data_IF_495081222519
#
_entry.id   IF_495081222519
#
_cell.length_a   1.000
_cell.length_b   1.000
_cell.length_c   1.000
_cell.angle_alpha   90.00
_cell.angle_beta   90.00
_cell.angle_gamma   90.00
#
_symmetry.space_group_name_H-M   'P 1'
#
loop_
_entity.id
_entity.type
_entity.pdbx_description
1 polymer ?
#
# COMPACT_ATOMS: atom_id res chain seq x y z
N UNK A 1 -32.87 4.45 4.58
CA UNK A 1 -31.87 3.80 3.50
C UNK A 1 -31.97 4.58 2.35
N UNK A 2 -31.13 5.04 1.73
CA UNK A 2 -30.86 5.26 0.23
C UNK A 2 -31.35 4.06 -0.77
N UNK A 3 -32.21 4.37 -1.32
CA UNK A 3 -32.96 3.98 -2.52
C UNK A 3 -31.70 3.60 -3.34
N UNK A 4 -30.77 4.43 -3.94
CA UNK A 4 -29.75 4.17 -4.77
C UNK A 4 -28.89 2.91 -4.10
N UNK A 5 -28.63 3.47 -3.19
CA UNK A 5 -27.59 2.38 -2.55
C UNK A 5 -28.32 0.76 -2.84
N UNK A 6 -29.57 0.79 -2.26
CA UNK A 6 -30.17 -0.56 -1.93
C UNK A 6 -30.29 -1.20 -3.51
N UNK A 7 -30.86 -0.24 -4.18
CA UNK A 7 -30.69 -0.99 -5.85
C UNK A 7 -29.45 -1.63 -6.11
N UNK A 8 -28.36 -1.31 -5.67
CA UNK A 8 -27.49 -2.04 -6.06
C UNK A 8 -27.10 -3.41 -5.41
N UNK A 9 -27.55 -3.63 -4.38
CA UNK A 9 -27.37 -5.07 -3.39
C UNK A 9 -28.91 -5.84 -4.08
N UNK A 10 -29.69 -5.17 -4.88
CA UNK A 10 -30.92 -6.03 -5.32
C UNK A 10 -30.42 -7.30 -6.37
N UNK A 11 -29.37 -7.18 -6.70
CA UNK A 11 -29.04 -8.30 -7.60
C UNK A 11 -28.11 -9.36 -6.67
N UNK A 12 -27.09 -8.73 -6.16
CA UNK A 12 -26.47 -9.51 -4.81
C UNK A 12 -27.24 -10.46 -4.14
N UNK A 13 -28.26 -10.02 -3.47
CA UNK A 13 -29.41 -10.50 -3.08
C UNK A 13 -30.11 -11.66 -3.62
N UNK A 14 -30.76 -11.28 -4.59
CA UNK A 14 -31.10 -12.68 -5.59
C UNK A 14 -29.99 -13.32 -5.63
N UNK A 15 -28.78 -13.09 -5.56
CA UNK A 15 -28.14 -14.21 -6.15
C UNK A 15 -27.32 -14.95 -5.01
N UNK A 16 -27.89 -14.57 -3.87
CA UNK A 16 -27.39 -14.80 -2.28
C UNK A 16 -26.04 -15.14 -1.92
N UNK A 17 -25.38 -13.94 -2.32
CA UNK A 17 -23.74 -13.43 -1.91
C UNK A 17 -23.63 -12.31 -1.12
N UNK A 18 -24.76 -11.99 -0.14
CA UNK A 18 -24.83 -11.38 0.56
C UNK A 18 -24.46 -11.75 2.05
N UNK A 19 -24.35 -10.61 3.08
CA UNK A 19 -24.07 -11.08 4.63
C UNK A 19 -25.26 -11.21 4.93
N UNK A 20 -25.32 -11.78 6.30
CA UNK A 20 -26.77 -11.77 7.17
C UNK A 20 -27.35 -10.27 7.12
N UNK A 21 -26.74 -9.24 7.50
CA UNK A 21 -26.68 -7.98 8.14
C UNK A 21 -27.32 -7.45 6.93
N UNK A 22 -26.53 -7.48 5.80
CA UNK A 22 -27.10 -6.78 4.56
C UNK A 22 -28.40 -6.81 4.04
N UNK A 23 -28.41 -8.91 4.22
CA UNK A 23 -29.65 -9.29 3.74
C UNK A 23 -31.00 -8.63 4.25
N UNK A 24 -30.93 -8.27 5.44
CA UNK A 24 -31.88 -8.23 6.32
C UNK A 24 -32.20 -6.76 6.02
N UNK A 25 -31.25 -6.01 5.75
CA UNK A 25 -31.29 -4.67 5.75
C UNK A 25 -32.17 -4.25 4.07
N UNK A 26 -31.54 -4.90 3.00
CA UNK A 26 -32.65 -5.12 1.63
C UNK A 26 -33.66 -5.47 2.39
N UNK A 27 -34.41 -6.64 2.77
CA UNK A 27 -35.22 -7.24 2.94
C UNK A 27 -36.30 -5.52 3.88
N UNK A 28 -36.01 -5.46 4.51
CA UNK A 28 -36.67 -4.27 5.64
C UNK A 28 -37.07 -2.97 4.25
N UNK A 29 -36.23 -2.87 3.54
CA UNK A 29 -36.24 -1.90 2.23
C UNK A 29 -37.07 -2.04 2.00
N UNK A 30 -37.21 -3.18 1.06
CA UNK A 30 -38.24 -3.58 0.50
C UNK A 30 -39.13 -3.56 0.73
N UNK A 31 -39.69 -4.15 1.81
CA UNK A 31 -40.88 -3.95 2.54
C UNK A 31 -41.52 -2.56 2.76
N UNK A 32 -40.59 -1.78 2.95
CA UNK A 32 -40.64 -0.26 2.54
C UNK A 32 -40.67 0.42 1.94
N UNK A 33 -40.51 0.12 1.40
CA UNK A 33 -40.15 0.90 -0.43
C UNK A 33 -40.98 0.43 -1.87
N UNK A 34 -41.55 1.02 -2.29
CA UNK A 34 -42.31 0.62 -3.51
C UNK A 34 -41.56 0.44 -5.17
N UNK A 35 -41.05 1.54 -4.96
CA UNK A 35 -39.34 0.93 -6.10
C UNK A 35 -38.52 0.52 -5.83
N UNK A 36 -37.78 0.25 -4.96
CA UNK A 36 -37.44 -0.54 -4.40
C UNK A 36 -37.89 -2.28 -4.69
N UNK A 37 -39.13 -2.52 -4.42
CA UNK A 37 -39.74 -3.82 -4.38
C UNK A 37 -40.20 -3.56 -5.49
N UNK A 38 -40.60 -3.42 -7.21
CA UNK A 38 -40.78 -3.59 -8.03
C UNK A 38 -39.17 -3.68 -9.15
N UNK A 39 -38.30 -3.13 -8.58
CA UNK A 39 -36.83 -3.22 -9.48
C UNK A 39 -36.43 -4.99 -8.74
N UNK A 40 -36.73 -4.51 -7.37
CA UNK A 40 -36.35 -6.50 -7.33
C UNK A 40 -37.40 -7.24 -8.03
N UNK A 41 -38.49 -7.36 -8.18
CA UNK A 41 -39.60 -8.36 -9.02
C UNK A 41 -38.68 -8.42 -10.34
N UNK A 42 -38.60 -7.14 -11.05
CA UNK A 42 -38.17 -7.30 -12.34
C UNK A 42 -37.01 -7.83 -12.30
N UNK A 43 -35.72 -7.92 -11.70
CA UNK A 43 -34.54 -8.52 -11.33
C UNK A 43 -34.96 -10.34 -11.11
N UNK A 44 -35.91 -10.31 -10.78
CA UNK A 44 -36.33 -11.86 -10.24
C UNK A 44 -37.08 -12.47 -11.73
N UNK A 45 -37.81 -11.92 -12.36
CA UNK A 45 -38.37 -11.94 -13.50
C UNK A 45 -37.66 -12.17 -14.43
N UNK A 46 -36.59 -11.73 -14.73
CA UNK A 46 -35.60 -12.15 -15.62
C UNK A 46 -34.35 -13.14 -15.26
N UNK A 47 -34.07 -13.39 -14.10
CA UNK A 47 -33.49 -14.17 -13.46
C UNK A 47 -34.37 -15.83 -13.81
N UNK A 48 -35.99 -15.68 -13.61
CA UNK A 48 -36.61 -16.85 -13.88
C UNK A 48 -36.49 -17.22 -15.70
N UNK A 49 -36.20 -16.06 -16.25
CA UNK A 49 -36.14 -16.62 -17.98
C UNK A 49 -35.04 -17.39 -17.75
N UNK A 50 -33.63 -17.01 -17.59
CA UNK A 50 -32.94 -17.73 -17.67
C UNK A 50 -32.79 -18.51 -16.91
N UNK A 51 -33.11 -18.91 -15.94
CA UNK A 51 -33.16 -20.07 -15.13
C UNK A 51 -34.03 -21.44 -15.48
N UNK A 52 -35.53 -20.85 -16.30
CA UNK A 52 -35.95 -21.77 -17.05
C UNK A 52 -35.47 -22.35 -18.48
N UNK A 53 -34.49 -21.75 -18.62
CA UNK A 53 -33.58 -22.05 -20.27
C UNK A 53 -33.47 -23.15 -20.16
N UNK A 54 -33.24 -23.93 -21.56
CA UNK A 54 -32.53 -25.03 -21.55
C UNK A 54 -31.17 -25.39 -21.34
N UNK A 55 -30.56 -26.22 -20.09
CA UNK A 55 -29.36 -26.50 -19.73
C UNK A 55 -28.57 -27.29 -20.84
N UNK A 56 -27.52 -26.98 -21.57
CA UNK A 56 -26.60 -27.89 -22.61
C UNK A 56 -25.60 -28.56 -21.76
N UNK A 57 -25.25 -29.84 -22.11
CA UNK A 57 -23.77 -30.20 -21.28
C UNK A 57 -23.02 -29.35 -22.11
N UNK A 58 -21.99 -29.54 -21.51
CA UNK A 58 -20.91 -28.96 -22.51
C UNK A 58 -20.10 -30.03 -22.79
N UNK A 59 -19.30 -29.82 -24.03
CA UNK A 59 -18.39 -31.04 -24.67
C UNK A 59 -17.35 -31.28 -24.18
N UNK A 60 -17.18 -32.89 -24.64
CA UNK A 60 -16.05 -33.65 -23.99
C UNK A 60 -14.74 -32.60 -24.23
N UNK A 61 -13.95 -32.47 -22.86
CA UNK A 61 -13.01 -31.70 -22.53
C UNK A 61 -12.92 -30.48 -22.97
N UNK A 62 -14.16 -29.50 -22.32
CA UNK A 62 -14.26 -28.34 -22.90
C UNK A 62 -13.56 -27.25 -21.81
N UNK A 63 -13.80 -27.91 -20.63
CA UNK A 63 -13.05 -27.07 -19.55
C UNK A 63 -11.58 -27.14 -19.51
N UNK A 64 -10.86 -28.24 -19.65
CA UNK A 64 -9.67 -28.54 -20.08
C UNK A 64 -8.96 -27.60 -21.25
N UNK A 65 -9.77 -27.40 -22.10
CA UNK A 65 -9.69 -26.22 -23.55
C UNK A 65 -9.49 -24.85 -22.94
N UNK A 66 -10.09 -24.68 -22.30
CA UNK A 66 -10.83 -22.99 -21.52
C UNK A 66 -9.72 -23.43 -20.74
N UNK A 67 -9.39 -23.82 -19.51
CA UNK A 67 -8.18 -24.04 -18.41
C UNK A 67 -6.82 -23.68 -19.55
N UNK A 68 -6.50 -24.77 -20.60
CA UNK A 68 -5.52 -24.30 -21.43
C UNK A 68 -5.05 -22.91 -22.09
N UNK A 69 -6.43 -22.49 -22.31
CA UNK A 69 -6.22 -20.72 -23.08
C UNK A 69 -6.20 -19.94 -22.04
N UNK A 70 -6.31 -20.28 -21.40
CA UNK A 70 -6.19 -19.04 -20.12
C UNK A 70 -4.81 -18.57 -19.53
N UNK A 71 -4.11 -20.21 -19.32
CA UNK A 71 -2.76 -20.15 -18.76
C UNK A 71 -2.25 -19.83 -20.11
N UNK A 72 -2.31 -20.14 -21.67
CA UNK A 72 -1.53 -19.39 -22.37
C UNK A 72 -1.33 -18.00 -22.60
N UNK A 73 -2.62 -17.34 -22.43
CA UNK A 73 -2.81 -15.73 -22.18
C UNK A 73 -2.32 -15.21 -21.23
N UNK A 74 -2.18 -15.59 -19.89
CA UNK A 74 -0.73 -15.11 -18.57
C UNK A 74 0.35 -14.66 -18.98
N UNK A 75 0.73 -16.02 -19.71
CA UNK A 75 2.13 -16.18 -20.01
C UNK A 75 3.05 -15.45 -20.42
N UNK A 76 2.06 -14.71 -21.76
CA UNK A 76 2.87 -13.91 -22.70
C UNK A 76 3.04 -11.85 -22.57
N UNK A 77 2.92 -11.80 -20.93
CA UNK A 77 3.34 -10.07 -20.43
C UNK A 77 4.31 -10.09 -20.47
N UNK A 78 4.86 -11.11 -19.50
CA UNK A 78 6.85 -10.96 -19.24
C UNK A 78 7.56 -11.55 -19.59
N UNK A 79 7.04 -12.97 -20.63
CA UNK A 79 8.48 -13.74 -20.96
C UNK A 79 8.59 -13.06 -22.21
N UNK A 80 7.61 -12.21 -23.14
CA UNK A 80 7.90 -12.07 -24.34
C UNK A 80 8.92 -10.64 -24.53
N UNK A 81 8.80 -10.05 -23.71
CA UNK A 81 9.96 -8.65 -23.50
C UNK A 81 11.46 -9.46 -23.05
N UNK A 82 11.42 -10.50 -22.22
CA UNK A 82 12.58 -10.95 -21.73
C UNK A 82 13.33 -11.89 -22.57
N UNK A 83 12.36 -12.60 -23.53
CA UNK A 83 12.92 -13.40 -24.65
C UNK A 83 13.25 -13.06 -25.78
N UNK A 84 12.89 -11.32 -26.51
CA UNK A 84 13.76 -11.27 -27.44
C UNK A 84 14.44 -9.85 -26.92
N UNK A 85 14.52 -9.43 -25.68
CA UNK A 85 15.38 -8.93 -25.46
C UNK A 85 17.12 -8.87 -25.53
N UNK A 86 17.54 -8.57 -26.97
CA UNK A 86 19.31 -8.64 -27.24
C UNK A 86 19.93 -8.35 -26.05
N UNK A 87 21.01 -9.36 -26.11
CA UNK A 87 21.85 -9.24 -24.60
C UNK A 87 22.42 -7.56 -24.44
N UNK A 88 23.05 -6.98 -25.59
CA UNK A 88 23.25 -5.74 -25.42
C UNK A 88 22.46 -4.96 -24.20
N UNK A 89 21.02 -4.69 -24.45
CA UNK A 89 19.93 -3.71 -23.21
C UNK A 89 19.73 -4.50 -21.90
N UNK A 90 20.86 -5.81 -21.69
CA UNK A 90 20.54 -5.96 -20.13
C UNK A 90 21.81 -6.02 -19.72
N UNK A 91 23.23 -5.72 -20.43
CA UNK A 91 24.61 -5.34 -20.31
C UNK A 91 24.35 -3.65 -20.00
N UNK A 92 23.23 -3.35 -20.91
CA UNK A 92 23.52 -1.35 -20.39
C UNK A 92 22.60 -1.28 -19.38
N UNK A 93 21.54 -2.41 -18.82
CA UNK A 93 21.04 -2.15 -17.50
C UNK A 93 21.98 -2.44 -16.42
N UNK A 94 22.29 -3.35 -16.49
CA UNK A 94 23.31 -3.29 -15.53
C UNK A 94 24.94 -2.21 -15.08
N UNK A 95 24.82 -1.69 -16.14
CA UNK A 95 26.08 -0.11 -16.48
C UNK A 95 25.59 0.56 -16.26
N UNK A 96 24.10 0.95 -15.86
CA UNK A 96 23.10 2.14 -15.47
C UNK A 96 22.76 1.99 -14.04
N UNK A 97 22.56 1.12 -13.40
CA UNK A 97 22.34 0.03 -12.00
C UNK A 97 23.88 0.91 -11.66
N UNK A 98 25.05 0.71 -11.69
CA UNK A 98 26.57 0.52 -11.25
C UNK A 98 26.63 2.10 -11.82
N UNK A 99 26.30 2.86 -12.35
CA UNK A 99 26.50 4.12 -12.47
C UNK A 99 25.77 5.42 -11.39
N UNK A 100 24.36 4.74 -11.19
CA UNK A 100 23.47 4.98 -10.05
C UNK A 100 24.17 4.94 -8.44
N UNK A 101 24.65 3.95 -8.21
CA UNK A 101 25.52 3.27 -7.25
C UNK A 101 26.79 4.28 -7.16
N UNK A 102 27.76 4.44 -7.90
CA UNK A 102 28.52 5.36 -8.03
C UNK A 102 28.35 6.63 -7.79
N UNK A 103 28.09 7.07 -8.52
CA UNK A 103 27.29 8.52 -8.20
C UNK A 103 26.85 8.61 -7.11
N UNK A 104 25.60 7.91 -6.56
CA UNK A 104 25.46 8.20 -4.81
C UNK A 104 26.54 8.17 -3.96
N UNK A 105 27.46 6.86 -4.27
CA UNK A 105 28.51 6.85 -3.40
C UNK A 105 29.42 7.91 -2.96
N UNK A 106 29.69 8.44 -4.42
CA UNK A 106 30.74 9.85 -4.94
C UNK A 106 30.08 11.34 -3.86
N UNK A 107 29.20 11.45 -4.31
CA UNK A 107 28.14 12.33 -3.86
C UNK A 107 28.07 12.14 -2.47
N UNK A 108 27.57 10.74 -1.77
CA UNK A 108 28.06 10.90 -0.07
C UNK A 108 29.48 11.17 0.54
N UNK A 109 29.94 10.85 -0.11
CA UNK A 109 31.71 10.78 0.01
C UNK A 109 32.02 12.42 0.07
N UNK A 110 31.65 12.84 -0.85
CA UNK A 110 32.05 14.45 -0.72
C UNK A 110 31.40 15.20 -0.07
N UNK A 111 30.04 14.83 0.50
CA UNK A 111 29.43 15.46 1.53
C UNK A 111 29.71 15.05 2.71
N UNK A 112 30.55 14.12 2.98
CA UNK A 112 31.42 13.05 4.47
C UNK A 112 32.78 13.94 4.67
N UNK A 113 33.41 14.09 3.44
CA UNK A 113 35.18 14.81 3.70
C UNK A 113 34.95 15.99 3.74
N UNK A 114 33.95 17.10 3.62
CA UNK A 114 33.92 18.68 3.73
C UNK A 114 33.83 18.61 5.05
N UNK A 115 33.52 17.97 6.47
CA UNK A 115 33.32 18.53 7.94
C UNK A 115 34.43 18.40 8.57
N UNK A 116 35.22 18.33 9.38
CA UNK A 116 36.06 17.76 10.66
C UNK A 116 34.34 17.24 11.59
N UNK A 117 34.29 15.78 11.85
CA UNK A 117 33.10 15.24 12.43
C UNK A 117 33.02 16.14 14.08
N UNK A 118 33.96 17.05 14.46
CA UNK A 118 34.25 17.90 15.75
C UNK A 118 33.05 18.81 15.47
N UNK A 119 33.09 19.58 14.17
CA UNK A 119 31.70 20.78 13.83
C UNK A 119 30.76 20.45 13.45
N UNK A 120 30.32 19.47 12.99
CA UNK A 120 29.02 18.78 13.33
C UNK A 120 28.65 18.41 14.29
N UNK A 121 29.55 18.51 14.68
CA UNK A 121 28.32 18.16 16.49
C UNK A 121 28.27 19.12 17.49
N UNK A 122 29.08 19.61 17.50
CA UNK A 122 29.34 21.00 17.85
C UNK A 122 27.86 22.13 17.50
N UNK A 123 27.77 21.71 15.80
CA UNK A 123 26.65 23.11 15.22
C UNK A 123 25.31 22.46 15.38
N UNK A 124 24.91 20.72 15.36
CA UNK A 124 23.83 20.16 15.97
C UNK A 124 23.72 20.14 17.53
N UNK A 125 24.76 20.41 18.09
CA UNK A 125 24.36 20.64 19.98
C UNK A 125 23.81 22.34 20.04
N UNK A 126 24.11 23.00 19.22
CA UNK A 126 24.01 24.78 19.76
C UNK A 126 22.46 24.90 19.02
N UNK A 127 22.56 24.20 17.26
CA UNK A 127 21.14 24.16 16.96
C UNK A 127 19.83 24.00 17.84
N UNK A 128 20.10 22.88 18.51
CA UNK A 128 18.71 22.30 19.52
C UNK A 128 19.43 22.11 20.76
N UNK A 129 20.21 23.56 21.04
CA UNK A 129 20.38 23.98 22.40
C UNK A 129 20.91 22.77 23.27
N UNK A 130 21.47 21.81 22.89
CA UNK A 130 21.59 20.30 23.93
C UNK A 130 22.54 20.88 25.08
N UNK A 131 23.42 22.10 25.18
CA UNK A 131 24.20 22.54 26.20
C UNK A 131 22.96 22.87 27.60
N UNK A 132 21.91 22.80 27.15
CA UNK A 132 21.13 22.89 28.06
C UNK A 132 21.04 21.60 29.16
N UNK A 133 21.07 20.76 28.67
CA UNK A 133 20.90 18.94 29.04
C UNK A 133 22.49 18.61 30.04
N UNK A 134 23.45 19.52 29.91
CA UNK A 134 24.73 18.67 30.65
C UNK A 134 24.51 18.84 31.95
N UNK A 135 25.58 17.90 32.69
CA UNK A 135 24.93 18.16 33.74
C UNK A 135 25.69 19.26 34.85
N UNK A 136 26.40 20.44 33.94
CA UNK A 136 26.57 21.48 34.30
C UNK A 136 26.45 22.50 33.24
N UNK A 137 25.08 23.10 33.47
CA UNK A 137 25.35 24.20 32.18
C UNK A 137 25.62 25.46 32.67
N UNK A 138 26.14 25.87 31.45
CA UNK A 138 26.62 27.47 31.99
C UNK A 138 25.81 28.50 32.66
N UNK A 139 25.83 29.10 33.92
CA UNK A 139 24.84 29.78 34.29
C UNK A 139 23.76 29.10 35.11
N UNK A 140 23.97 27.61 35.17
CA UNK A 140 23.15 26.89 36.49
C UNK A 140 23.36 27.13 37.60
N UNK A 141 22.15 26.68 38.48
CA UNK A 141 22.52 26.48 39.83
C UNK A 141 23.21 26.02 40.23
N UNK A 142 23.07 24.30 40.02
CA UNK A 142 24.39 23.35 39.92
C UNK A 142 25.71 23.49 39.75
N UNK A 143 25.72 24.34 38.73
CA UNK A 143 26.71 24.24 37.63
C UNK A 143 27.97 25.37 39.04
N UNK A 144 27.39 26.43 39.65
CA UNK A 144 27.31 27.48 40.35
C UNK A 144 27.94 27.03 41.32
N UNK A 145 26.78 25.88 42.26
CA UNK A 145 27.24 25.03 43.10
C UNK A 145 28.52 24.23 43.47
N UNK A 146 28.63 23.37 42.04
CA UNK A 146 30.17 22.85 41.56
C UNK A 146 31.19 23.01 41.82
N UNK A 147 30.97 24.69 41.49
CA UNK A 147 32.03 25.74 41.14
C UNK A 147 32.55 25.92 42.77
N UNK A 148 31.77 26.36 43.22
CA UNK A 148 31.70 27.03 44.87
C UNK A 148 32.37 25.64 45.94
N UNK A 149 31.59 24.24 45.65
CA UNK A 149 32.39 23.35 46.53
C UNK A 149 33.71 22.16 45.94
N UNK A 150 34.18 22.32 44.42
CA UNK A 150 35.07 21.93 44.25
C UNK A 150 36.36 22.53 44.55
N UNK A 151 36.39 23.84 44.10
CA UNK A 151 37.23 24.94 45.08
C UNK A 151 37.75 24.40 46.04
N UNK A 152 37.32 23.79 47.49
CA UNK A 152 37.63 23.59 48.30
C UNK A 152 38.18 22.25 48.86
N UNK A 153 38.53 21.82 47.48
CA UNK A 153 39.51 20.28 47.74
C UNK A 153 41.01 20.56 46.67
N UNK A 154 41.34 21.32 46.53
CA UNK A 154 42.66 21.62 45.83
C UNK A 154 43.78 22.52 47.07
N UNK A 155 44.03 21.64 48.21
CA UNK A 155 45.61 22.22 48.98
C UNK A 155 46.51 22.03 48.15
#
# INVERSE_FOLDING_TARGET
>A
MKCTHMKKLITAYLDRELDSDETAAVETHIEGCEACRKEAAEYDALRRIFTSAERFEAPYGFGTRVMSALKEQESHGLWRTFSFQPLFLRLAGLAFVLLIMIMGAISGSLLVSGKPRVAVEAGVRQAFSLDLFEATPPGSLSGVYVAMTGAGHER
#
